data_IF_111544228087
#
_entry.id   IF_111544228087
#
_cell.length_a   1.000
_cell.length_b   1.000
_cell.length_c   1.000
_cell.angle_alpha   90.00
_cell.angle_beta   90.00
_cell.angle_gamma   90.00
#
_symmetry.space_group_name_H-M   'P 1'
#
loop_
_entity.id
_entity.type
_entity.pdbx_description
1 polymer ?
#
# COMPACT_ATOMS: atom_id res chain seq x y z
N UNK A 1 17.32 -6.96 37.16
CA UNK A 1 15.82 -7.47 36.32
C UNK A 1 16.28 -7.48 35.34
N UNK A 2 17.06 -7.28 34.31
CA UNK A 2 16.99 -7.27 32.34
C UNK A 2 17.85 -9.10 32.35
N UNK A 3 18.37 -9.29 33.10
CA UNK A 3 18.57 -10.83 32.81
C UNK A 3 18.02 -11.40 32.69
N UNK A 4 16.99 -11.61 33.36
CA UNK A 4 15.47 -12.59 33.49
C UNK A 4 14.76 -12.68 32.03
N UNK A 5 14.48 -11.22 31.94
CA UNK A 5 13.55 -11.36 30.26
C UNK A 5 14.29 -11.57 29.04
N UNK A 6 15.75 -11.16 28.95
CA UNK A 6 16.63 -11.80 27.95
C UNK A 6 16.13 -13.21 28.15
N UNK A 7 16.90 -14.11 28.87
CA UNK A 7 16.39 -15.48 29.37
C UNK A 7 15.00 -15.77 28.84
N UNK A 8 14.19 -15.30 29.08
CA UNK A 8 12.12 -14.96 29.11
C UNK A 8 12.33 -15.44 27.49
N UNK A 9 12.63 -14.00 26.56
CA UNK A 9 12.24 -13.76 25.51
C UNK A 9 12.96 -15.06 24.27
N UNK A 10 14.38 -15.42 24.80
CA UNK A 10 15.17 -16.67 24.08
C UNK A 10 14.10 -17.95 24.87
N UNK A 11 13.97 -18.02 25.60
CA UNK A 11 12.77 -19.43 25.79
C UNK A 11 11.76 -19.50 25.37
N UNK A 12 11.60 -18.13 25.15
CA UNK A 12 9.66 -18.38 24.40
C UNK A 12 10.02 -18.62 22.50
N UNK A 13 11.54 -17.84 22.32
CA UNK A 13 11.66 -18.12 21.25
C UNK A 13 12.04 -19.40 20.73
N UNK A 14 12.58 -20.45 21.59
CA UNK A 14 12.96 -21.66 21.37
C UNK A 14 11.84 -22.25 21.24
N UNK A 15 10.96 -21.98 22.69
CA UNK A 15 9.64 -22.59 22.58
C UNK A 15 8.74 -22.59 20.99
N UNK A 16 9.07 -21.43 20.70
CA UNK A 16 7.92 -21.52 19.37
C UNK A 16 8.65 -22.22 18.21
N UNK A 17 9.91 -22.32 18.31
CA UNK A 17 10.37 -22.99 17.23
C UNK A 17 10.70 -24.43 17.03
N UNK A 18 10.94 -25.48 18.77
CA UNK A 18 10.60 -26.75 19.00
C UNK A 18 9.04 -27.31 18.18
N UNK A 19 8.15 -26.01 19.05
CA UNK A 19 6.89 -26.52 18.22
C UNK A 19 6.14 -26.41 17.08
N UNK A 20 6.73 -25.89 16.27
CA UNK A 20 7.10 -26.32 15.05
C UNK A 20 7.52 -27.12 14.30
N UNK A 21 8.47 -28.16 14.96
CA UNK A 21 9.26 -29.34 14.59
C UNK A 21 8.63 -30.27 15.04
N UNK A 22 8.35 -30.24 16.03
CA UNK A 22 8.27 -31.47 16.99
C UNK A 22 7.05 -32.09 17.33
N UNK A 23 5.89 -31.31 16.99
CA UNK A 23 4.18 -31.70 17.04
C UNK A 23 3.58 -32.58 16.18
N UNK A 24 4.16 -33.97 16.16
CA UNK A 24 3.65 -34.57 14.41
C UNK A 24 1.94 -35.24 15.49
N UNK A 25 1.31 -34.71 16.33
CA UNK A 25 0.35 -35.46 16.55
C UNK A 25 -0.90 -34.23 17.03
N UNK A 26 -0.23 -33.05 16.61
CA UNK A 26 -1.17 -32.16 17.09
C UNK A 26 -1.76 -30.97 15.67
N UNK A 27 -3.02 -30.79 16.01
CA UNK A 27 -3.66 -30.21 14.58
C UNK A 27 -2.68 -28.96 14.52
N UNK A 28 -2.26 -28.31 12.62
CA UNK A 28 -1.85 -27.33 12.61
C UNK A 28 -2.49 -25.70 12.83
N UNK A 29 -3.58 -25.92 13.39
CA UNK A 29 -4.14 -24.89 14.03
C UNK A 29 -3.97 -24.27 15.88
N UNK A 30 -3.73 -25.43 16.29
CA UNK A 30 -3.10 -25.48 17.56
C UNK A 30 -1.71 -25.28 17.67
N UNK A 31 -1.02 -26.16 16.76
CA UNK A 31 0.38 -25.41 16.67
C UNK A 31 0.62 -23.62 16.23
N UNK A 32 0.09 -22.78 15.50
CA UNK A 32 -0.10 -21.44 15.16
C UNK A 32 -0.40 -20.48 16.38
N UNK A 33 -1.94 -20.98 16.78
CA UNK A 33 -1.82 -20.16 17.94
C UNK A 33 -1.00 -20.35 19.22
N UNK A 34 -0.60 -21.72 19.55
CA UNK A 34 0.65 -21.70 20.43
C UNK A 34 2.02 -20.73 20.11
N UNK A 35 2.15 -20.79 18.87
CA UNK A 35 3.29 -20.43 18.42
C UNK A 35 3.17 -18.58 18.64
N UNK A 36 2.18 -18.57 17.93
CA UNK A 36 1.94 -17.14 17.88
C UNK A 36 1.71 -16.42 20.04
N UNK A 37 1.46 -17.35 20.58
CA UNK A 37 1.22 -17.05 22.17
C UNK A 37 2.73 -17.17 22.92
N UNK A 38 3.67 -17.89 22.62
CA UNK A 38 5.11 -17.76 22.55
C UNK A 38 5.78 -16.52 22.17
N UNK A 39 5.39 -16.31 20.81
CA UNK A 39 6.02 -14.46 20.06
C UNK A 39 5.48 -14.15 21.09
N UNK A 40 4.49 -13.42 21.09
CA UNK A 40 3.54 -12.54 21.39
C UNK A 40 4.32 -11.88 23.58
N UNK A 41 4.38 -13.74 24.42
CA UNK A 41 5.21 -13.20 25.61
C UNK A 41 6.17 -13.09 25.45
N UNK A 42 7.17 -12.95 24.46
CA UNK A 42 9.00 -12.96 23.75
C UNK A 42 8.57 -11.20 23.56
N UNK A 43 7.48 -10.40 22.25
CA UNK A 43 7.45 -9.50 22.56
C UNK A 43 7.26 -8.81 23.91
N UNK A 44 6.72 -9.15 24.76
CA UNK A 44 5.99 -8.33 26.13
C UNK A 44 7.22 -8.05 27.05
N UNK A 45 8.36 -9.55 26.81
CA UNK A 45 9.20 -9.32 27.22
C UNK A 45 10.35 -8.06 26.67
N UNK A 46 10.16 -7.97 25.49
CA UNK A 46 11.26 -6.93 25.12
C UNK A 46 10.76 -5.82 25.68
N UNK A 47 9.21 -5.59 25.61
CA UNK A 47 8.93 -3.94 25.98
C UNK A 47 9.38 -3.88 27.14
N UNK A 48 9.39 -4.56 28.35
CA UNK A 48 10.11 -4.90 29.49
C UNK A 48 11.64 -4.32 29.90
N UNK A 49 12.16 -4.53 28.47
CA UNK A 49 13.80 -4.12 28.93
C UNK A 49 14.10 -3.17 28.03
N UNK A 50 12.76 -2.19 27.54
CA UNK A 50 12.64 -1.31 26.76
C UNK A 50 13.27 -1.17 25.19
N UNK A 51 13.05 -2.33 24.29
CA UNK A 51 13.35 -2.52 23.48
C UNK A 51 12.21 -2.81 22.41
N UNK A 52 11.89 -1.89 21.93
CA UNK A 52 10.59 -1.53 21.24
C UNK A 52 10.60 -2.36 19.91
N UNK A 53 11.46 -1.54 19.20
CA UNK A 53 11.71 -3.09 17.94
C UNK A 53 12.09 -3.86 17.77
N UNK A 54 12.81 -4.72 18.81
CA UNK A 54 12.71 -6.19 19.11
C UNK A 54 11.20 -6.68 19.35
N UNK A 55 10.53 -5.80 20.21
CA UNK A 55 9.41 -5.69 20.42
C UNK A 55 8.30 -6.30 19.40
N UNK A 56 8.13 -5.26 18.35
CA UNK A 56 7.24 -5.06 17.18
C UNK A 56 7.67 -6.02 15.96
N UNK A 57 9.11 -6.25 16.00
CA UNK A 57 9.54 -7.62 15.18
C UNK A 57 8.68 -8.76 15.90
N UNK A 58 9.42 -9.35 17.29
CA UNK A 58 8.24 -10.64 17.85
C UNK A 58 7.02 -10.55 17.44
N UNK A 59 5.91 -9.36 17.14
CA UNK A 59 4.59 -9.31 17.13
C UNK A 59 4.54 -9.41 15.77
N UNK A 60 5.43 -9.25 14.24
CA UNK A 60 5.18 -9.37 13.40
C UNK A 60 5.33 -11.34 13.34
N UNK A 61 6.48 -11.51 13.95
CA UNK A 61 6.80 -13.06 13.96
C UNK A 61 5.52 -13.81 14.66
N UNK A 62 5.06 -13.30 15.41
CA UNK A 62 3.68 -14.50 15.87
C UNK A 62 2.40 -13.90 15.17
N UNK A 63 1.95 -12.91 14.31
CA UNK A 63 1.38 -12.51 13.58
C UNK A 63 1.31 -13.63 12.07
N UNK A 64 2.70 -13.86 11.47
CA UNK A 64 3.15 -14.59 10.49
C UNK A 64 3.04 -16.24 10.85
N UNK A 65 3.10 -16.36 12.24
CA UNK A 65 2.86 -18.03 12.45
C UNK A 65 1.05 -18.20 12.43
N UNK A 66 0.52 -17.34 12.12
CA UNK A 66 -1.08 -17.43 12.33
C UNK A 66 -1.25 -17.72 10.34
N UNK A 67 -0.60 -17.44 9.55
CA UNK A 67 -0.08 -18.13 8.22
C UNK A 67 0.31 -19.02 7.98
N UNK A 68 1.24 -19.34 8.70
CA UNK A 68 2.11 -20.74 8.38
C UNK A 68 1.19 -21.69 7.88
N UNK A 69 1.72 -22.33 6.50
CA UNK A 69 1.28 -23.68 6.16
C UNK A 69 -0.35 -23.17 5.92
N UNK A 70 -0.65 -21.97 5.47
CA UNK A 70 -2.07 -21.70 5.28
C UNK A 70 -2.35 -21.81 3.70
N UNK A 71 -2.38 -22.63 2.95
CA UNK A 71 -2.61 -22.80 1.14
C UNK A 71 -3.98 -21.91 1.26
N UNK A 72 -4.69 -21.24 1.91
CA UNK A 72 -5.54 -20.70 1.55
C UNK A 72 -5.74 -19.44 0.98
N UNK A 73 -6.51 -19.21 -0.47
CA UNK A 73 -6.05 -18.08 -1.14
C UNK A 73 -6.44 -16.61 -0.71
N UNK A 74 -7.06 -16.53 0.70
CA UNK A 74 -7.56 -15.43 1.33
C UNK A 74 -7.10 -15.37 2.99
N UNK A 75 -7.11 -14.04 3.10
CA UNK A 75 -6.14 -14.03 4.58
C UNK A 75 -7.14 -14.11 5.20
N UNK A 76 -7.17 -15.02 6.35
CA UNK A 76 -8.00 -15.23 7.85
C UNK A 76 -8.28 -13.89 8.43
N UNK A 77 -9.25 -13.68 8.83
CA UNK A 77 -9.50 -12.05 9.76
C UNK A 77 -8.64 -12.12 10.74
N UNK A 78 -8.33 -13.07 11.81
CA UNK A 78 -7.75 -13.08 12.54
C UNK A 78 -6.19 -12.92 12.46
N UNK A 79 -5.79 -13.28 11.66
CA UNK A 79 -4.39 -13.23 10.69
C UNK A 79 -4.00 -11.41 9.84
N UNK A 80 -4.76 -11.15 9.55
CA UNK A 80 -4.93 -10.03 8.78
C UNK A 80 -4.90 -8.87 10.17
N UNK A 81 -6.13 -8.77 11.55
CA UNK A 81 -5.72 -8.34 12.52
C UNK A 81 -4.09 -8.46 13.01
N UNK A 82 -3.59 -9.39 13.13
CA UNK A 82 -2.20 -9.44 14.06
C UNK A 82 -1.75 -8.70 13.32
N UNK A 83 -1.41 -8.94 11.84
CA UNK A 83 -0.95 -8.12 10.80
C UNK A 83 -0.62 -6.41 10.93
N UNK A 84 -1.76 -6.11 11.00
CA UNK A 84 -1.99 -4.52 11.27
C UNK A 84 -1.65 -4.02 12.67
N UNK A 85 -1.97 -4.70 13.33
CA UNK A 85 -1.42 -4.33 14.42
C UNK A 85 0.26 -4.28 15.37
N UNK A 86 0.99 -5.46 14.27
CA UNK A 86 2.23 -5.67 14.05
C UNK A 86 2.57 -4.72 13.13
N UNK A 87 1.72 -3.53 12.04
CA UNK A 87 2.27 -3.00 11.76
C UNK A 87 2.04 -1.28 12.42
N UNK A 88 1.22 -1.44 13.37
CA UNK A 88 0.93 -0.27 14.35
C UNK A 88 1.95 -0.13 15.44
N UNK A 89 2.37 -1.15 15.87
CA UNK A 89 3.71 -1.36 16.57
C UNK A 89 4.97 -0.85 15.95
N UNK A 90 5.32 -0.44 14.92
CA UNK A 90 6.13 -0.05 14.53
C UNK A 90 6.60 1.21 14.00
N UNK A 91 4.88 1.95 13.36
CA UNK A 91 4.78 2.92 12.62
C UNK A 91 3.15 2.86 13.61
N UNK A 92 2.59 4.37 14.47
CA UNK A 92 1.69 4.64 15.02
C UNK A 92 0.66 5.42 14.08
N UNK A 93 -0.54 4.52 13.85
CA UNK A 93 -1.01 4.97 13.07
C UNK A 93 -1.67 6.44 12.46
N UNK A 94 -1.73 7.26 13.98
CA UNK A 94 -1.92 8.66 13.37
C UNK A 94 -0.20 9.63 12.98
N UNK A 95 0.71 8.29 12.28
CA UNK A 95 2.16 9.29 11.79
C UNK A 95 2.18 7.80 10.81
N UNK A 96 0.81 7.18 9.95
CA UNK A 96 1.20 6.48 9.17
C UNK A 96 0.49 7.15 7.66
N UNK A 97 1.00 7.55 7.24
CA UNK A 97 0.37 8.54 5.75
C UNK A 97 -0.94 7.40 5.51
N UNK A 98 -1.15 6.33 5.38
CA UNK A 98 -2.24 5.43 4.59
C UNK A 98 -3.15 4.65 5.72
N UNK A 99 -3.06 5.38 7.01
CA UNK A 99 -3.99 4.75 8.04
C UNK A 99 -5.61 4.32 7.50
N UNK A 100 -6.09 5.25 6.32
CA UNK A 100 -7.29 4.67 6.13
C UNK A 100 -7.53 3.92 5.13
N UNK A 101 -6.18 3.52 4.92
CA UNK A 101 -6.49 1.57 4.01
C UNK A 101 -6.31 0.63 4.71
N UNK A 102 -6.12 0.90 6.20
CA UNK A 102 -6.44 -0.04 7.33
C UNK A 102 -7.54 -0.42 7.56
N UNK A 103 -7.74 -1.94 7.27
CA UNK A 103 -9.16 -2.71 6.99
C UNK A 103 -9.75 -3.08 8.23
N UNK A 104 -8.71 -3.01 9.60
CA UNK A 104 -9.39 -3.59 10.78
C UNK A 104 -10.16 -2.47 11.48
N UNK A 105 -9.50 -1.04 11.21
CA UNK A 105 -10.25 0.02 11.60
C UNK A 105 -9.78 0.40 13.28
N UNK A 106 -9.78 -0.54 14.23
CA UNK A 106 -9.12 -0.70 15.39
C UNK A 106 -7.42 0.27 15.39
N UNK A 107 -7.21 0.99 15.72
CA UNK A 107 -6.00 2.05 16.66
C UNK A 107 -5.97 1.57 18.28
N UNK A 108 -4.68 1.55 18.45
CA UNK A 108 -4.08 1.53 19.82
C UNK A 108 -3.66 2.88 20.38
N UNK A 109 -3.78 4.06 19.31
CA UNK A 109 -3.41 5.64 19.95
C UNK A 109 -4.81 6.34 19.81
N UNK A 110 -6.02 5.68 19.39
CA UNK A 110 -6.98 6.59 19.12
C UNK A 110 -8.09 6.08 20.21
N UNK A 111 -8.49 6.81 21.52
CA UNK A 111 -9.36 6.82 22.22
C UNK A 111 -10.82 6.47 21.38
N UNK A 112 -11.56 4.85 21.41
CA UNK A 112 -12.88 4.94 20.99
C UNK A 112 -13.65 5.99 21.60
N UNK A 113 -13.85 6.50 23.13
CA UNK A 113 -14.73 7.64 23.15
C UNK A 113 -14.26 8.97 22.94
N UNK A 114 -13.69 9.07 21.97
CA UNK A 114 -12.77 10.32 21.70
C UNK A 114 -13.73 10.95 20.22
N UNK A 115 -13.55 12.00 19.94
CA UNK A 115 -13.46 12.55 18.54
C UNK A 115 -12.66 12.77 17.68
N UNK A 116 -11.65 12.42 18.34
CA UNK A 116 -10.35 12.29 17.67
C UNK A 116 -10.44 10.73 16.35
N UNK A 117 -9.56 10.88 15.43
CA UNK A 117 -9.20 10.18 14.33
C UNK A 117 -7.96 9.76 13.76
N UNK A 118 -7.51 8.76 13.46
CA UNK A 118 -6.13 8.48 13.07
C UNK A 118 -5.68 9.31 12.55
N UNK A 119 -6.67 9.86 10.99
CA UNK A 119 -6.86 10.99 9.87
C UNK A 119 -6.41 12.54 10.50
N UNK A 120 -7.36 12.80 11.62
CA UNK A 120 -7.09 14.10 12.38
C UNK A 120 -6.98 14.02 14.12
N UNK A 121 -5.55 13.56 14.67
CA UNK A 121 -5.04 12.82 15.53
C UNK A 121 -5.38 14.20 16.18
N UNK A 122 -5.26 14.37 17.45
CA UNK A 122 -4.69 15.75 18.35
C UNK A 122 -3.24 16.04 18.55
N UNK A 123 -3.28 17.07 18.96
CA UNK A 123 -1.67 17.54 18.72
C UNK A 123 -0.70 16.69 19.89
N UNK A 124 -1.98 16.29 21.27
CA UNK A 124 -1.43 15.45 22.18
C UNK A 124 -1.29 14.23 21.75
N UNK A 125 -1.95 13.42 21.31
CA UNK A 125 -1.77 12.34 20.08
C UNK A 125 -0.65 12.10 19.22
N UNK A 126 -0.45 13.17 18.33
CA UNK A 126 0.57 13.20 17.86
C UNK A 126 1.98 13.23 18.68
N UNK A 127 2.11 14.26 19.32
CA UNK A 127 3.27 13.88 20.68
C UNK A 127 3.61 12.87 20.73
N UNK A 128 2.66 12.34 21.17
CA UNK A 128 3.02 10.83 22.13
C UNK A 128 3.07 9.62 20.55
N UNK A 129 2.22 9.52 19.93
CA UNK A 129 2.74 8.60 18.95
C UNK A 129 4.06 9.20 18.33
N UNK A 130 4.64 10.03 17.88
CA UNK A 130 5.85 10.12 17.68
C UNK A 130 7.07 9.78 18.56
N UNK A 131 6.95 9.87 19.85
CA UNK A 131 8.25 8.88 20.88
C UNK A 131 7.85 7.58 20.43
N UNK A 132 6.75 6.81 19.96
CA UNK A 132 6.70 6.00 19.80
C UNK A 132 7.05 4.92 18.73
N UNK A 133 7.34 5.79 17.52
CA UNK A 133 7.85 4.98 16.49
C UNK A 133 9.36 4.63 16.53
N UNK A 134 9.11 3.25 15.94
CA UNK A 134 10.25 2.46 16.08
C UNK A 134 11.94 2.97 15.61
N UNK A 135 12.49 3.77 16.36
CA UNK A 135 13.83 4.22 15.82
C UNK A 135 15.21 3.26 15.87
N UNK A 136 14.71 1.66 15.03
CA UNK A 136 16.07 1.35 14.43
C UNK A 136 16.63 0.86 13.32
N UNK A 137 18.07 0.42 13.26
CA UNK A 137 17.80 0.36 11.35
C UNK A 137 17.45 -0.91 11.46
N UNK A 138 17.43 -0.73 9.79
CA UNK A 138 16.27 -1.49 9.22
C UNK A 138 15.40 -2.44 9.78
N UNK A 139 14.54 -1.52 10.51
CA UNK A 139 13.30 -2.15 11.19
C UNK A 139 12.12 -2.37 9.89
N UNK A 140 12.22 -1.40 9.18
CA UNK A 140 11.50 -1.29 7.72
C UNK A 140 11.86 -2.97 6.91
N UNK A 141 12.85 -3.37 7.48
CA UNK A 141 12.41 -4.82 6.64
C UNK A 141 11.89 -5.95 6.93
N UNK A 142 11.23 -5.61 8.88
CA UNK A 142 10.27 -6.63 8.94
C UNK A 142 8.91 -6.37 8.84
N UNK A 143 8.70 -5.17 8.46
CA UNK A 143 7.52 -4.52 7.99
C UNK A 143 7.35 -4.43 6.43
N UNK A 144 8.59 -5.12 5.92
CA UNK A 144 8.62 -4.98 4.48
C UNK A 144 7.90 -6.28 4.05
N UNK A 145 8.32 -7.44 4.58
CA UNK A 145 7.38 -8.71 4.64
C UNK A 145 6.71 -8.95 4.95
N UNK A 146 5.96 -8.20 5.66
CA UNK A 146 4.38 -8.25 5.72
C UNK A 146 3.42 -7.45 4.46
N UNK A 147 4.21 -5.95 4.13
CA UNK A 147 3.85 -5.86 2.89
C UNK A 147 3.77 -6.94 1.25
N UNK A 148 4.80 -8.01 1.37
CA UNK A 148 4.88 -9.02 0.43
C UNK A 148 4.09 -10.12 0.71
N UNK A 149 3.26 -10.27 2.12
CA UNK A 149 2.72 -11.49 2.38
C UNK A 149 0.90 -10.97 1.89
N UNK A 150 0.71 -9.60 2.30
CA UNK A 150 -0.42 -9.19 2.02
C UNK A 150 -0.76 -8.94 0.73
N UNK A 151 -0.32 -8.34 -0.23
CA UNK A 151 0.27 -8.64 -1.70
C UNK A 151 -0.09 -10.24 -1.99
N UNK A 152 0.77 -11.22 -1.62
CA UNK A 152 0.57 -12.43 -1.95
C UNK A 152 -0.80 -12.97 -1.97
N UNK A 153 -1.51 -12.83 -0.71
CA UNK A 153 -3.29 -12.85 0.00
C UNK A 153 -3.97 -11.75 -1.05
N UNK A 154 -3.51 -10.79 -1.74
CA UNK A 154 -4.18 -9.82 -2.77
C UNK A 154 -5.28 -8.58 -1.61
N UNK A 155 -4.71 -8.31 -0.04
CA UNK A 155 -4.88 -7.90 0.51
C UNK A 155 -4.36 -6.12 0.08
N UNK A 156 -4.92 -5.63 -1.01
CA UNK A 156 -3.91 -4.31 -1.06
C UNK A 156 -4.06 -3.48 -0.60
N UNK A 157 -5.02 -2.99 0.36
CA UNK A 157 -5.16 -1.73 1.00
C UNK A 157 -4.77 -1.92 1.92
N UNK A 158 -4.72 -3.37 3.11
CA UNK A 158 -3.33 -3.48 4.11
C UNK A 158 -2.38 -3.76 3.83
N UNK A 159 -1.70 -3.90 2.68
CA UNK A 159 -0.28 -3.71 1.96
C UNK A 159 -0.01 -2.26 1.87
N UNK A 160 -1.21 -1.55 1.23
CA UNK A 160 -0.80 -0.21 1.27
C UNK A 160 -0.50 0.41 2.54
N UNK A 161 -1.14 0.30 3.36
CA UNK A 161 -1.33 0.65 4.90
C UNK A 161 0.40 0.28 5.13
N UNK A 162 0.89 -0.97 5.27
CA UNK A 162 1.84 -1.32 5.59
C UNK A 162 3.06 -0.78 4.83
N UNK A 163 3.12 -0.66 3.76
CA UNK A 163 3.68 0.72 2.99
C UNK A 163 4.10 1.46 3.36
N UNK A 164 3.06 2.21 4.08
CA UNK A 164 3.33 3.40 4.59
C UNK A 164 3.95 3.65 5.86
N UNK A 165 4.05 2.31 6.80
CA UNK A 165 4.77 2.39 7.63
C UNK A 165 6.62 2.62 7.43
N UNK A 166 6.40 1.53 6.52
CA UNK A 166 7.84 1.53 5.80
C UNK A 166 8.57 2.73 5.16
N UNK A 167 8.10 3.49 4.51
CA UNK A 167 8.36 4.49 3.86
C UNK A 167 8.45 5.78 4.76
N UNK A 168 7.30 5.71 6.10
CA UNK A 168 7.55 6.35 7.37
C UNK A 168 8.98 6.13 8.14
N UNK A 169 9.08 4.28 8.04
CA UNK A 169 10.78 4.09 8.94
C UNK A 169 11.96 4.67 7.82
N UNK A 170 11.80 3.99 6.38
CA UNK A 170 12.69 5.21 5.68
C UNK A 170 13.28 6.96 5.93
N UNK A 171 11.93 7.34 5.99
CA UNK A 171 11.97 8.90 5.49
C UNK A 171 12.71 9.20 6.79
N UNK A 172 12.64 8.61 8.22
CA UNK A 172 12.96 8.99 9.23
C UNK A 172 14.75 8.52 9.19
N UNK A 173 15.28 7.50 9.21
CA UNK A 173 16.35 6.88 8.94
C UNK A 173 17.27 7.75 7.88
N UNK A 174 16.96 8.25 6.96
CA UNK A 174 17.55 9.51 6.27
C UNK A 174 18.37 8.79 5.89
N UNK A 175 19.34 7.94 5.73
CA UNK A 175 20.37 7.34 4.83
C UNK A 175 19.92 6.26 3.40
N UNK A 176 18.44 6.15 3.50
CA UNK A 176 18.35 4.93 3.03
C UNK A 176 17.55 5.72 1.29
N UNK A 177 18.29 6.89 0.73
CA UNK A 177 17.39 7.20 -0.34
C UNK A 177 17.13 6.72 -1.26
N UNK A 178 17.93 5.11 -2.14
CA UNK A 178 17.33 4.52 -2.85
C UNK A 178 16.06 3.40 -2.92
N UNK A 179 16.22 3.14 -1.48
CA UNK A 179 14.97 2.47 -0.60
C UNK A 179 14.17 3.01 -0.55
N UNK A 180 14.01 4.03 -0.17
CA UNK A 180 12.99 5.27 -0.07
C UNK A 180 12.00 5.24 -1.31
N UNK A 181 13.09 5.79 -2.12
CA UNK A 181 12.27 5.79 -3.99
C UNK A 181 11.49 4.87 -4.53
N UNK A 182 12.10 3.20 -3.91
CA UNK A 182 11.90 1.89 -4.59
C UNK A 182 10.09 1.65 -3.58
N UNK A 183 10.54 2.49 -2.12
CA UNK A 183 9.23 2.41 -1.23
C UNK A 183 8.28 3.19 -1.84
N UNK A 184 8.14 4.54 -2.46
CA UNK A 184 7.25 5.73 -3.32
C UNK A 184 6.71 5.08 -4.22
N UNK A 185 7.55 4.05 -5.34
CA UNK A 185 6.40 3.46 -6.34
C UNK A 185 6.25 2.35 -5.75
N UNK A 186 6.31 1.41 -4.74
CA UNK A 186 5.32 0.75 -4.15
C UNK A 186 4.06 1.05 -3.94
N UNK A 187 4.45 1.83 -3.36
CA UNK A 187 2.88 3.01 -2.74
C UNK A 187 2.06 3.06 -4.18
N UNK A 188 2.52 3.88 -5.01
CA UNK A 188 1.52 4.14 -6.05
C UNK A 188 1.24 2.86 -7.44
N UNK A 189 2.29 1.68 -7.34
CA UNK A 189 1.72 0.70 -7.78
C UNK A 189 0.46 -0.19 -6.42
N UNK A 190 0.63 -0.07 -5.73
CA UNK A 190 -0.63 -0.22 -4.25
C UNK A 190 -1.95 0.44 -4.99
N UNK A 191 -1.50 1.45 -4.37
CA UNK A 191 -2.68 2.78 -4.86
C UNK A 191 -3.32 2.26 -5.85
N UNK A 192 -2.52 2.20 -7.01
CA UNK A 192 -3.09 2.25 -8.37
C UNK A 192 -3.93 0.64 -8.19
N UNK A 193 -3.58 -0.38 -7.80
CA UNK A 193 -3.89 -1.69 -7.63
C UNK A 193 -5.51 -1.76 -6.91
N UNK A 194 -5.42 -0.71 -5.75
CA UNK A 194 -6.92 -0.58 -5.76
C UNK A 194 -7.70 0.46 -6.15
N UNK A 195 -7.34 0.82 -7.45
CA UNK A 195 -8.56 1.52 -8.04
C UNK A 195 -8.50 3.15 -8.25
N UNK A 196 -7.63 3.61 -7.52
CA UNK A 196 -7.80 5.18 -7.12
C UNK A 196 -6.83 5.29 -8.36
N UNK A 197 -6.70 5.60 -9.29
CA UNK A 197 -5.74 6.55 -10.06
C UNK A 197 -5.63 8.09 -9.17
N UNK A 198 -6.55 8.93 -8.69
CA UNK A 198 -6.53 10.13 -8.28
C UNK A 198 -5.85 9.96 -7.22
N UNK A 199 -5.99 9.07 -6.31
CA UNK A 199 -5.13 9.05 -5.13
C UNK A 199 -3.80 8.67 -5.35
N UNK A 200 -3.69 8.18 -5.97
CA UNK A 200 -2.51 7.72 -6.52
C UNK A 200 -1.74 9.12 -7.13
N UNK A 201 -2.68 9.68 -8.30
CA UNK A 201 -1.63 11.26 -8.56
C UNK A 201 -1.35 12.00 -6.91
N UNK A 202 -2.61 12.27 -6.26
CA UNK A 202 -2.23 13.27 -5.22
C UNK A 202 -0.95 13.10 -4.48
N UNK A 203 -0.87 11.91 -3.96
CA UNK A 203 0.00 11.00 -3.00
C UNK A 203 1.08 11.30 -3.65
N UNK A 204 1.52 11.06 -4.83
CA UNK A 204 2.80 11.36 -6.34
C UNK A 204 3.14 12.68 -5.72
N UNK A 205 2.16 13.65 -5.89
CA UNK A 205 2.44 15.13 -5.86
C UNK A 205 2.76 15.74 -4.83
N UNK A 206 1.56 15.59 -3.74
CA UNK A 206 1.45 16.25 -2.24
C UNK A 206 2.96 15.55 -1.19
N UNK A 207 3.33 14.61 -1.46
CA UNK A 207 4.07 13.60 -0.93
C UNK A 207 5.47 13.52 -1.16
N UNK A 208 5.42 12.46 -2.33
CA UNK A 208 6.47 11.55 -3.41
C UNK A 208 7.51 12.98 -3.66
N UNK A 209 7.52 13.16 -4.61
CA UNK A 209 7.94 14.57 -5.13
C UNK A 209 8.45 16.00 -4.36
N UNK A 210 8.22 15.96 -3.16
CA UNK A 210 8.69 16.55 -1.56
C UNK A 210 9.95 16.13 -1.45
N UNK A 211 10.71 15.33 -2.02
CA UNK A 211 11.76 14.89 -1.80
C UNK A 211 13.05 14.78 -2.94
N UNK A 212 13.49 15.51 -3.18
CA UNK A 212 14.33 15.91 -4.21
C UNK A 212 15.45 14.63 -4.25
N UNK A 213 15.76 13.66 -3.95
CA UNK A 213 16.52 12.81 -3.90
C UNK A 213 15.33 11.69 -4.75
N UNK A 214 14.03 11.97 -4.37
CA UNK A 214 13.28 10.84 -5.92
C UNK A 214 13.33 11.63 -7.08
N UNK A 215 13.10 12.71 -7.48
CA UNK A 215 13.04 13.05 -8.08
C UNK A 215 13.85 13.21 -9.49
N UNK A 216 15.37 12.88 -9.58
CA UNK A 216 16.10 12.19 -9.99
C UNK A 216 15.94 10.68 -10.55
N UNK A 217 15.21 9.87 -9.64
CA UNK A 217 15.29 8.46 -9.74
C UNK A 217 14.53 7.97 -10.90
N UNK A 218 14.89 7.05 -10.62
CA UNK A 218 14.20 5.87 -11.88
C UNK A 218 12.70 5.49 -11.32
N UNK A 219 12.93 5.23 -10.48
CA UNK A 219 11.49 4.82 -9.49
C UNK A 219 10.51 6.26 -9.32
N UNK A 220 11.03 7.51 -9.89
CA UNK A 220 10.18 8.67 -9.69
C UNK A 220 9.32 8.26 -11.44
N UNK A 221 10.17 8.47 -12.03
CA UNK A 221 10.10 8.11 -13.48
C UNK A 221 8.76 7.29 -13.73
N UNK A 222 9.36 5.73 -13.43
CA UNK A 222 7.93 4.99 -13.46
C UNK A 222 6.91 5.52 -12.55
N UNK A 223 6.84 5.45 -11.27
CA UNK A 223 5.62 6.36 -10.67
C UNK A 223 4.73 7.03 -11.40
N UNK A 224 5.29 8.00 -11.80
CA UNK A 224 4.53 9.34 -12.75
C UNK A 224 4.12 8.46 -14.35
N UNK A 225 5.07 7.60 -15.27
CA UNK A 225 4.01 7.12 -16.58
C UNK A 225 3.46 6.67 -15.56
N UNK A 226 3.21 5.43 -14.70
CA UNK A 226 2.15 4.53 -14.52
C UNK A 226 0.68 5.24 -13.87
N UNK A 227 0.71 6.45 -12.62
CA UNK A 227 -0.23 6.63 -12.58
C UNK A 227 -0.87 7.67 -14.19
N UNK A 228 -0.38 7.97 -14.51
CA UNK A 228 -0.42 9.06 -15.54
C UNK A 228 -1.38 8.20 -16.65
N UNK A 229 -0.58 6.98 -17.13
CA UNK A 229 -1.35 5.97 -17.75
C UNK A 229 -2.55 5.76 -18.16
N UNK A 230 -2.93 5.08 -16.49
CA UNK A 230 -4.50 4.66 -15.96
C UNK A 230 -4.95 5.96 -16.25
N UNK A 231 -4.94 7.48 -15.83
CA UNK A 231 -5.42 8.16 -15.45
C UNK A 231 -6.21 8.73 -16.96
N UNK A 232 -5.50 8.78 -17.93
CA UNK A 232 -5.72 9.44 -19.05
C UNK A 232 -5.99 7.96 -19.98
N UNK A 233 -6.86 6.63 -19.37
CA UNK A 233 -7.01 5.53 -20.24
C UNK A 233 -6.27 5.00 -20.83
N UNK A 234 -4.80 5.40 -21.29
CA UNK A 234 -3.70 5.11 -22.74
C UNK A 234 -3.53 3.81 -22.40
N UNK A 235 -3.96 2.64 -22.85
CA UNK A 235 -3.48 1.77 -22.92
C UNK A 235 -2.16 1.04 -23.38
N UNK A 236 -1.76 1.81 -24.64
CA UNK A 236 -0.48 1.67 -25.11
C UNK A 236 0.50 2.48 -24.33
N UNK A 237 -0.07 3.25 -23.66
CA UNK A 237 0.99 3.76 -22.62
C UNK A 237 1.84 3.13 -21.26
N UNK A 238 0.78 2.38 -21.26
CA UNK A 238 0.33 1.48 -19.88
C UNK A 238 1.38 0.31 -20.33
N UNK A 239 1.25 -0.33 -21.43
CA UNK A 239 1.35 -1.65 -21.91
C UNK A 239 3.32 -1.07 -22.08
N UNK A 240 3.78 0.54 -22.45
CA UNK A 240 5.04 0.87 -22.51
C UNK A 240 5.77 1.00 -21.39
N UNK A 241 5.31 1.58 -20.23
CA UNK A 241 5.57 1.77 -18.87
C UNK A 241 5.87 0.39 -18.06
N UNK A 242 5.22 -0.86 -18.18
CA UNK A 242 5.07 -2.16 -17.61
C UNK A 242 6.26 -3.23 -18.63
N UNK A 243 6.30 -2.20 -19.77
CA UNK A 243 7.20 -3.24 -20.28
C UNK A 243 8.96 -3.68 -19.78
N UNK A 244 9.00 -5.28 -19.83
CA UNK A 244 10.59 -5.15 -19.06
C UNK A 244 11.53 -4.90 -20.52
N UNK A 245 10.95 -4.27 -21.34
CA UNK A 245 12.11 -4.42 -22.29
C UNK A 245 12.53 -2.68 -22.74
N UNK A 246 11.86 -1.69 -22.21
CA UNK A 246 11.32 -0.55 -22.56
C UNK A 246 12.06 1.01 -21.28
N UNK A 247 11.83 1.95 -21.50
CA UNK A 247 12.36 2.83 -21.05
C UNK A 247 12.68 2.66 -19.26
N UNK A 248 11.87 1.92 -18.43
CA UNK A 248 11.41 1.93 -17.24
C UNK A 248 12.32 0.39 -16.85
N UNK A 249 12.73 -0.58 -17.30
CA UNK A 249 12.71 -1.44 -17.42
C UNK A 249 14.05 -1.91 -16.20
N UNK A 250 15.30 -0.29 -15.99
CA UNK A 250 15.96 -0.89 -14.38
C UNK A 250 14.87 -0.35 -13.12
N UNK A 251 14.21 0.47 -13.51
CA UNK A 251 13.23 0.31 -12.28
C UNK A 251 12.31 -0.65 -12.06
N UNK A 252 11.67 -1.17 -13.05
CA UNK A 252 11.11 -2.73 -12.40
C UNK A 252 11.98 -3.54 -12.13
N UNK A 253 13.00 -3.87 -12.72
CA UNK A 253 14.18 -4.61 -12.47
C UNK A 253 14.36 -4.62 -10.86
N UNK A 254 14.27 -3.55 -10.23
CA UNK A 254 14.73 -3.28 -8.84
C UNK A 254 13.35 -3.52 -8.32
N UNK A 255 12.10 -3.64 -8.64
CA UNK A 255 11.09 -4.28 -7.52
C UNK A 255 11.48 -5.69 -6.94
N UNK A 256 10.50 -5.77 -6.27
CA UNK A 256 10.77 -6.80 -5.15
C UNK A 256 9.03 -8.03 -6.26
N UNK A 257 9.36 -9.18 -6.73
CA UNK A 257 8.54 -10.12 -7.34
C UNK A 257 6.96 -9.83 -6.90
N UNK A 258 6.60 -9.79 -6.21
CA UNK A 258 5.15 -9.71 -5.69
C UNK A 258 4.91 -8.58 -5.89
N UNK A 259 5.58 -6.97 -6.40
CA UNK A 259 5.25 -6.14 -6.90
C UNK A 259 5.21 -5.63 -8.49
N UNK A 260 6.34 -6.57 -8.78
CA UNK A 260 5.99 -6.77 -10.19
C UNK A 260 4.87 -7.89 -11.15
N UNK A 261 4.78 -8.78 -9.92
CA UNK A 261 3.00 -9.93 -10.29
C UNK A 261 1.96 -8.25 -10.31
N UNK A 262 1.92 -8.00 -9.74
CA UNK A 262 1.03 -6.49 -9.12
C UNK A 262 0.75 -5.48 -10.43
N UNK A 263 2.10 -5.20 -10.56
CA UNK A 263 2.54 -4.25 -11.68
C UNK A 263 1.79 -4.75 -13.14
N UNK A 264 1.52 -6.23 -13.50
CA UNK A 264 1.67 -6.59 -14.53
C UNK A 264 -0.08 -6.76 -14.83
N UNK A 265 -0.67 -6.71 -13.35
CA UNK A 265 -2.28 -7.34 -12.72
C UNK A 265 -2.84 -6.10 -13.17
N UNK A 266 -2.20 -4.61 -13.28
CA UNK A 266 -2.70 -3.30 -13.37
C UNK A 266 -3.14 -3.13 -14.95
N UNK A 267 -4.62 -2.81 -14.66
CA UNK A 267 -5.90 -2.81 -15.60
C UNK A 267 -5.60 -1.32 -15.89
N UNK A 268 -6.28 -0.72 -17.03
CA UNK A 268 -6.53 0.25 -17.17
C UNK A 268 -7.34 1.40 -16.38
N UNK A 269 -8.11 0.66 -16.00
CA UNK A 269 -8.94 0.68 -14.85
C UNK A 269 -8.33 1.10 -13.31
N UNK A 270 -7.60 1.00 -13.17
CA UNK A 270 -6.43 0.85 -12.33
C UNK A 270 -6.98 -0.59 -11.27
N UNK A 271 -7.70 -1.14 -11.29
CA UNK A 271 -7.83 -2.47 -10.04
C UNK A 271 -6.95 -3.33 -11.00
N UNK A 272 -6.06 -3.66 -10.05
CA UNK A 272 -5.57 -5.25 -9.94
C UNK A 272 -6.18 -6.14 -9.41
N UNK A 273 -6.73 -6.86 -10.69
CA UNK A 273 -7.00 -7.96 -10.17
C UNK A 273 -6.47 -9.48 -9.49
N UNK A 274 -5.91 -10.32 -8.94
CA UNK A 274 -5.48 -11.71 -8.72
C UNK A 274 -6.27 -12.63 -9.26
N UNK A 275 -6.41 -12.93 -10.96
CA UNK A 275 -7.05 -13.62 -11.23
C UNK A 275 -7.15 -15.19 -10.81
N UNK A 276 -8.81 -15.98 -10.01
CA UNK A 276 -8.44 -17.36 -10.27
C UNK A 276 -8.81 -17.51 -11.72
N UNK A 277 -8.05 -18.75 -11.82
CA UNK A 277 -7.41 -18.98 -13.28
C UNK A 277 -8.63 -19.31 -14.31
N UNK A 278 -7.99 -17.93 -15.64
CA UNK A 278 -9.44 -17.62 -16.35
C UNK A 278 -8.66 -18.43 -17.54
N UNK A 279 -9.88 -19.69 -17.83
CA UNK A 279 -9.77 -19.87 -18.91
C UNK A 279 -8.93 -19.06 -20.38
N UNK A 280 -8.16 -19.04 -20.72
CA UNK A 280 -7.95 -18.80 -22.04
C UNK A 280 -8.43 -19.02 -23.12
N UNK A 281 -9.65 -18.83 -24.22
CA UNK A 281 -9.24 -19.49 -25.59
C UNK A 281 -10.51 -18.53 -25.86
N UNK A 282 -9.53 -17.27 -26.90
CA UNK A 282 -10.35 -17.10 -27.55
C UNK A 282 -10.81 -17.88 -28.88
N UNK A 283 -12.13 -18.07 -29.30
CA UNK A 283 -12.51 -18.14 -30.85
C UNK A 283 -14.19 -18.10 -31.09
N UNK A 284 -14.35 -17.08 -31.85
CA UNK A 284 -15.74 -16.94 -32.60
C UNK A 284 -16.95 -17.68 -32.25
N UNK A 285 -18.34 -17.22 -32.54
CA UNK A 285 -19.39 -16.54 -32.66
C UNK A 285 -20.13 -18.23 -33.61
N UNK A 286 -21.41 -18.66 -32.72
CA UNK A 286 -22.18 -18.47 -33.42
C UNK A 286 -23.40 -19.13 -32.45
N UNK A 287 -25.02 -18.12 -32.96
CA UNK A 287 -26.18 -18.31 -32.37
C UNK A 287 -26.49 -19.62 -32.84
N UNK A 288 -27.27 -20.30 -31.32
CA UNK A 288 -28.66 -20.74 -31.87
C UNK A 288 -29.56 -21.14 -30.59
N UNK A 289 -30.05 -20.56 -29.91
CA UNK A 289 -31.82 -20.85 -29.36
C UNK A 289 -31.97 -21.84 -29.18
N UNK A 290 -32.54 -22.61 -27.67
CA UNK A 290 -33.41 -23.57 -27.37
C UNK A 290 -34.12 -22.60 -25.98
N UNK A 291 -35.01 -22.87 -26.24
CA UNK A 291 -35.78 -22.69 -24.45
C UNK A 291 -35.99 -24.22 -24.19
N UNK A 292 -35.96 -24.05 -22.80
CA UNK A 292 -37.24 -24.56 -22.22
C UNK A 292 -36.95 -24.96 -20.06
N UNK A 293 -37.64 -23.88 -19.63
CA UNK A 293 -38.22 -24.37 -18.26
C UNK A 293 -37.07 -24.58 -16.66
N UNK A 294 -37.48 -23.28 -16.39
CA UNK A 294 -37.66 -23.71 -15.04
C UNK A 294 -38.14 -24.48 -13.72
N UNK A 295 -37.43 -24.38 -12.87
CA UNK A 295 -37.52 -25.06 -11.69
C UNK A 295 -37.00 -23.86 -10.55
N UNK A 296 -38.42 -23.94 -9.42
CA UNK A 296 -38.33 -22.39 -8.57
C UNK A 296 -37.51 -22.90 -7.45
N UNK A 297 -37.12 -22.12 -6.63
CA UNK A 297 -36.74 -22.45 -5.08
C UNK A 297 -36.68 -20.82 -4.37
N UNK A 298 -37.48 -20.54 -3.76
CA UNK A 298 -38.36 -19.46 -3.24
C UNK A 298 -37.11 -19.45 -1.43
N UNK A 299 -36.32 -18.21 -1.83
CA UNK A 299 -35.77 -17.62 -0.31
C UNK A 299 -36.01 -16.36 -0.09
N UNK A 300 -36.79 -16.22 1.00
CA UNK A 300 -36.77 -14.43 1.20
C UNK A 300 -36.01 -13.93 1.77
N UNK A 301 -35.57 -12.55 0.71
CA UNK A 301 -34.63 -11.37 1.49
C UNK A 301 -35.17 -10.47 1.18
N UNK A 302 -35.65 -9.68 2.19
CA UNK A 302 -36.44 -8.36 2.53
C UNK A 302 -35.51 -7.10 1.46
N UNK A 303 -36.50 -6.77 0.81
CA UNK A 303 -35.95 -5.26 0.01
C UNK A 303 -35.84 -4.60 0.33
N UNK A 304 -34.29 -3.72 0.19
CA UNK A 304 -34.85 -1.92 0.87
C UNK A 304 -35.25 -1.89 -0.87
N UNK A 305 -35.82 -0.63 -0.54
CA UNK A 305 -36.39 0.08 -1.62
C UNK A 305 -35.26 0.39 -2.53
N UNK A 306 -34.93 0.88 -3.86
CA UNK A 306 -33.54 1.46 -4.39
C UNK A 306 -34.87 2.68 -4.86
N UNK A 307 -34.16 3.64 -4.16
CA UNK A 307 -34.80 4.65 -4.74
C UNK A 307 -35.36 5.25 -6.55
N UNK A 308 -36.09 5.65 -7.33
CA UNK A 308 -36.26 5.70 -7.96
C UNK A 308 -35.70 6.92 -9.32
N UNK A 309 -35.11 6.48 -10.18
CA UNK A 309 -34.33 7.26 -11.07
C UNK A 309 -34.68 8.91 -11.11
N UNK A 310 -36.13 8.86 -11.04
CA UNK A 310 -36.76 10.65 -11.26
C UNK A 310 -36.23 11.11 -9.87
N UNK A 311 -36.40 10.05 -8.54
CA UNK A 311 -35.63 11.05 -7.31
C UNK A 311 -34.64 11.15 -7.37
N UNK A 312 -33.45 10.36 -7.97
CA UNK A 312 -31.97 10.66 -8.00
C UNK A 312 -31.86 11.66 -8.70
N UNK A 313 -32.68 12.05 -10.04
CA UNK A 313 -32.16 13.31 -10.64
C UNK A 313 -32.91 14.82 -10.42
N UNK A 314 -33.53 14.72 -9.14
CA UNK A 314 -34.00 15.96 -8.49
C UNK A 314 -33.43 16.21 -7.21
N UNK A 315 -32.47 15.56 -6.83
CA UNK A 315 -31.05 15.54 -5.72
C UNK A 315 -30.58 16.68 -6.44
N UNK A 316 -30.41 17.89 -5.75
CA UNK A 316 -28.94 19.35 -6.07
C UNK A 316 -27.74 18.38 -4.99
N UNK A 317 -27.00 18.32 -6.21
CA UNK A 317 -25.74 17.75 -5.93
C UNK A 317 -25.03 18.89 -5.20
N UNK A 318 -25.30 19.84 -4.68
CA UNK A 318 -24.41 21.52 -4.14
C UNK A 318 -23.38 21.60 -5.32
N UNK A 319 -23.41 20.97 -6.38
CA UNK A 319 -22.15 21.91 -7.39
C UNK A 319 -22.76 23.05 -8.58
N UNK A 320 -24.29 23.43 -7.81
CA UNK A 320 -24.81 25.03 -8.63
C UNK A 320 -24.45 26.01 -8.50
N UNK A 321 -23.50 25.98 -7.63
CA UNK A 321 -22.77 27.11 -7.15
C UNK A 321 -21.63 27.34 -8.40
N UNK A 322 -20.65 26.46 -7.93
CA UNK A 322 -19.48 26.00 -9.11
C UNK A 322 -19.61 26.57 -10.07
N UNK A 323 -21.08 26.46 -10.67
CA UNK A 323 -21.33 26.67 -12.45
C UNK A 323 -21.30 28.03 -12.47
N UNK A 324 -21.79 28.57 -11.67
CA UNK A 324 -22.26 30.27 -11.46
C UNK A 324 -20.95 30.78 -11.44
N UNK A 325 -19.68 30.01 -10.74
CA UNK A 325 -18.75 30.90 -10.46
C UNK A 325 -18.03 30.67 -11.63
N UNK A 326 -18.18 29.49 -12.73
CA UNK A 326 -17.32 28.77 -13.78
C UNK A 326 -17.65 30.34 -15.16
N UNK A 327 -18.81 30.73 -15.09
CA UNK A 327 -18.99 31.54 -15.95
C UNK A 327 -19.05 33.32 -15.65
N UNK A 328 -18.77 33.36 -14.19
CA UNK A 328 -17.92 34.50 -13.51
C UNK A 328 -16.44 34.58 -14.08
N UNK A 329 -15.47 34.11 -14.90
CA UNK A 329 -14.37 34.04 -15.22
C UNK A 329 -14.18 34.61 -16.53
N UNK A 330 -13.47 35.85 -16.38
CA UNK A 330 -13.06 36.58 -17.89
C UNK A 330 -11.98 36.15 -18.31
N UNK A 331 -12.40 34.79 -19.55
CA UNK A 331 -11.56 34.81 -20.33
C UNK A 331 -10.26 35.23 -20.86
N UNK A 332 -10.67 37.02 -21.27
CA UNK A 332 -9.63 37.57 -21.61
C UNK A 332 -8.70 38.34 -21.00
N UNK A 333 -8.64 38.22 -19.65
CA UNK A 333 -8.24 38.72 -18.18
C UNK A 333 -6.50 37.17 -18.26
N UNK A 334 -7.22 36.11 -18.31
CA UNK A 334 -6.79 34.69 -18.23
C UNK A 334 -5.14 35.00 -19.93
N UNK A 335 -6.27 35.48 -20.63
CA UNK A 335 -5.62 35.14 -21.94
C UNK A 335 -4.52 36.21 -22.22
N UNK A 336 -4.96 37.36 -21.53
CA UNK A 336 -3.35 38.17 -21.68
C UNK A 336 -2.60 38.12 -20.82
N UNK A 337 -2.86 37.58 -19.21
CA UNK A 337 -1.69 37.22 -18.54
C UNK A 337 -0.18 35.94 -18.90
N UNK A 338 -1.52 35.22 -19.99
CA UNK A 338 -0.66 34.05 -20.63
C UNK A 338 0.31 34.50 -21.57
N UNK A 339 -0.08 35.81 -22.42
CA UNK A 339 0.44 36.46 -23.54
C UNK A 339 1.38 37.81 -22.44
N UNK A 340 1.76 37.69 -21.33
CA UNK A 340 2.54 37.97 -20.85
C UNK A 340 3.70 37.37 -20.49
N UNK A 341 3.76 35.83 -20.41
CA UNK A 341 4.70 35.56 -20.27
C UNK A 341 5.31 34.92 -21.36
N UNK A 342 6.67 35.93 -21.11
CA UNK A 342 7.61 35.91 -22.48
C UNK A 342 8.76 34.67 -21.91
N UNK A 343 8.27 33.63 -23.00
CA UNK A 343 9.21 31.91 -22.73
C UNK A 343 10.49 32.37 -23.31
N UNK A 344 11.02 33.34 -22.44
CA UNK A 344 12.76 33.84 -23.33
C UNK A 344 13.21 32.19 -24.11
N UNK A 345 13.52 32.41 -25.47
CA UNK A 345 13.85 31.32 -26.60
C UNK A 345 15.34 31.45 -26.16
N UNK A 346 15.70 30.83 -24.60
CA UNK A 346 17.52 30.34 -24.63
C UNK A 346 17.77 29.42 -25.67
N UNK A 347 18.07 29.83 -26.16
CA UNK A 347 18.61 28.75 -27.37
C UNK A 347 19.97 28.80 -27.26
N UNK A 348 21.03 28.53 -26.33
CA UNK A 348 21.86 28.71 -26.07
C UNK A 348 22.88 27.70 -26.33
N UNK A 349 23.07 27.73 -27.82
CA UNK A 349 24.09 26.28 -28.53
C UNK A 349 25.58 26.79 -27.95
N UNK A 350 25.78 26.07 -27.09
CA UNK A 350 26.79 25.97 -26.76
C UNK A 350 27.79 24.73 -26.74
N UNK A 351 28.79 24.91 -28.35
CA UNK A 351 29.73 23.91 -28.77
C UNK A 351 30.50 23.49 -27.04
N UNK A 352 30.37 22.44 -26.91
CA UNK A 352 31.53 21.47 -25.80
C UNK A 352 32.03 20.05 -26.59
N UNK A 353 33.06 20.39 -27.70
CA UNK A 353 33.86 20.25 -28.35
C UNK A 353 34.77 19.68 -27.10
N UNK A 354 35.43 18.29 -27.63
CA UNK A 354 36.98 18.21 -26.71
C UNK A 354 36.80 18.16 -25.04
N UNK A 355 36.83 16.72 -24.97
CA UNK A 355 37.99 16.04 -24.56
C UNK A 355 38.02 14.58 -24.59
N UNK A 356 39.25 13.70 -25.07
CA UNK A 356 39.57 12.30 -25.30
C UNK A 356 40.33 12.39 -24.26
N UNK A 357 39.99 11.10 -23.38
CA UNK A 357 40.71 11.09 -22.18
C UNK A 357 41.47 9.57 -22.82
N UNK A 358 42.53 9.90 -23.07
CA UNK A 358 43.51 8.65 -22.64
C UNK A 358 43.94 8.03 -22.01
N UNK A 359 43.71 6.78 -22.13
CA UNK A 359 43.89 6.14 -20.77
C UNK A 359 45.38 5.10 -21.03
N UNK A 360 46.12 5.48 -20.24
CA UNK A 360 47.34 4.62 -20.18
C UNK A 360 47.69 4.24 -18.54
#
# INVERSE_FOLDING_TARGET
MSTGAYATAASEYTRAAELVEVADDETTEMKREIGRKCLLNASEAWINMSEPGKAAQSKISAALALTWGDDSSALGKAALTALEESVEAHVPDPMNPYVRYRQTGISAYIDPESEETADNPSAETLAFAENQIVNRPYAHESVQEVVYLLISFGEYTSALYAQGAVSTLLSRDGVSSLTLSRSFVAETILTLATGDSIAAEQEFLNRHVQKTSYLSSRECKLGEELFRAVKTRDEEALDETRSTTMSNRAAIGNLHESLKEVLSMIRISGVARKGEPSSSTSTKKSSKKSSSKSASSTAKTKEKEIASFEELSSMKTGYEEDITAADAIDTNALQNELDGLDFGDDSDESDMDDDDIDLR
#
